data_IF_568586116549
#
_entry.id   IF_568586116549
#
_cell.length_a   1.000
_cell.length_b   1.000
_cell.length_c   1.000
_cell.angle_alpha   90.00
_cell.angle_beta   90.00
_cell.angle_gamma   90.00
#
_symmetry.space_group_name_H-M   'P 1'
#
loop_
_entity.id
_entity.type
_entity.pdbx_description
1 polymer ?
#
# COMPACT_ATOMS: atom_id res chain seq x y z
N UNK A 1 -17.60 9.16 -7.88
CA UNK A 1 -17.76 8.15 -8.80
C UNK A 1 -16.95 7.16 -9.31
N UNK A 2 -16.82 6.81 -10.24
CA UNK A 2 -15.17 6.54 -10.48
C UNK A 2 -14.49 7.32 -10.81
N UNK A 3 -14.05 8.64 -11.55
CA UNK A 3 -13.09 9.28 -11.12
C UNK A 3 -12.47 9.47 -9.78
N UNK A 4 -13.60 9.88 -9.02
CA UNK A 4 -12.95 10.04 -7.48
C UNK A 4 -12.37 8.42 -6.86
N UNK A 5 -12.75 7.08 -7.14
CA UNK A 5 -11.88 6.44 -7.11
C UNK A 5 -10.59 6.34 -7.72
N UNK A 6 -10.44 6.56 -8.70
CA UNK A 6 -9.67 6.46 -9.47
C UNK A 6 -8.29 7.10 -8.58
N UNK A 7 -8.52 8.16 -8.34
CA UNK A 7 -8.02 9.76 -8.24
C UNK A 7 -7.19 9.13 -6.60
N UNK A 8 -8.26 8.16 -5.62
CA UNK A 8 -7.79 7.44 -4.51
C UNK A 8 -6.93 6.59 -4.50
N UNK A 9 -7.24 5.77 -5.74
CA UNK A 9 -6.12 4.79 -6.30
C UNK A 9 -4.99 5.41 -6.47
N UNK A 10 -4.94 6.39 -7.30
CA UNK A 10 -3.74 6.72 -7.96
C UNK A 10 -2.97 7.40 -6.37
N UNK A 11 -3.58 7.95 -5.72
CA UNK A 11 -2.85 8.58 -4.44
C UNK A 11 -2.28 7.71 -4.05
N UNK A 12 -2.46 7.19 -3.69
CA UNK A 12 -2.11 6.03 -2.85
C UNK A 12 -0.96 4.94 -3.76
N UNK A 13 -1.39 4.79 -4.98
CA UNK A 13 -0.15 4.46 -5.73
C UNK A 13 0.69 5.17 -5.57
N UNK A 14 1.08 6.60 -5.63
CA UNK A 14 2.35 7.12 -5.99
C UNK A 14 2.69 7.69 -4.57
N UNK A 15 1.73 7.26 -3.52
CA UNK A 15 2.60 7.66 -1.89
C UNK A 15 3.65 6.16 -1.80
N UNK A 16 2.76 5.37 -1.62
CA UNK A 16 3.43 3.79 -1.71
C UNK A 16 4.59 4.15 -2.69
N UNK A 17 4.71 4.36 -3.57
CA UNK A 17 6.11 4.43 -4.37
C UNK A 17 7.06 5.28 -4.27
N UNK A 18 6.53 6.32 -3.77
CA UNK A 18 7.81 7.38 -3.27
C UNK A 18 8.03 7.31 -1.87
N UNK A 19 7.46 6.56 -0.58
CA UNK A 19 8.05 5.67 0.35
C UNK A 19 9.08 4.79 0.00
N UNK A 20 8.47 3.78 -0.74
CA UNK A 20 9.54 3.02 -1.20
C UNK A 20 10.71 3.20 -2.02
N UNK A 21 10.55 4.23 -2.90
CA UNK A 21 12.08 5.24 -3.41
C UNK A 21 12.79 5.10 -2.31
N UNK A 22 12.31 6.23 -1.30
CA UNK A 22 12.99 7.13 -0.35
C UNK A 22 14.36 5.79 0.53
N UNK A 23 13.14 4.59 1.06
CA UNK A 23 13.87 4.21 1.93
C UNK A 23 14.54 2.86 0.81
N UNK A 24 14.89 2.38 -0.92
CA UNK A 24 15.76 2.23 -1.28
C UNK A 24 16.92 2.69 -1.72
N UNK A 25 16.54 5.15 -1.60
CA UNK A 25 17.63 5.46 -2.42
C UNK A 25 18.62 5.39 -0.57
N UNK A 26 18.07 5.42 0.54
CA UNK A 26 18.83 5.51 1.70
C UNK A 26 19.73 4.03 2.08
N UNK A 27 18.79 3.10 1.51
CA UNK A 27 19.60 2.17 1.56
C UNK A 27 20.67 1.85 0.71
N UNK A 28 20.80 2.19 -0.49
CA UNK A 28 21.60 2.63 -1.66
C UNK A 28 22.50 3.70 -1.10
N UNK A 29 22.76 4.60 -0.71
CA UNK A 29 23.26 5.70 -0.83
C UNK A 29 23.90 5.75 0.84
N UNK A 30 23.46 5.64 1.84
CA UNK A 30 23.35 5.73 2.85
C UNK A 30 23.93 4.42 3.58
N UNK A 31 23.77 3.09 2.73
CA UNK A 31 23.09 1.79 3.38
C UNK A 31 22.85 1.89 4.60
N UNK A 32 21.61 2.27 4.87
CA UNK A 32 20.60 2.61 6.07
C UNK A 32 19.53 1.79 5.71
N UNK A 33 19.54 1.11 6.58
CA UNK A 33 17.96 0.09 6.52
C UNK A 33 16.69 0.77 6.79
N UNK A 34 15.75 0.58 6.23
CA UNK A 34 14.39 1.09 6.46
C UNK A 34 14.27 0.84 7.75
N UNK A 35 13.11 1.89 8.68
CA UNK A 35 13.11 1.97 9.74
C UNK A 35 11.78 0.82 9.67
N UNK A 36 11.56 -0.04 11.12
CA UNK A 36 10.96 -0.64 10.61
C UNK A 36 8.61 0.35 10.91
N UNK A 37 9.00 1.32 11.78
CA UNK A 37 8.07 2.40 11.32
C UNK A 37 7.71 2.55 10.15
N UNK A 38 8.71 2.89 9.38
CA UNK A 38 8.74 3.53 7.70
C UNK A 38 7.99 2.03 7.30
N UNK A 39 8.38 0.93 7.18
CA UNK A 39 7.90 -0.08 6.44
C UNK A 39 6.68 -0.83 7.08
N UNK A 40 6.38 -0.40 8.33
CA UNK A 40 4.46 -0.43 8.58
C UNK A 40 3.80 0.59 7.79
N UNK A 41 4.29 1.54 8.29
CA UNK A 41 3.41 2.96 7.51
C UNK A 41 3.12 2.29 6.12
N UNK A 42 4.15 1.59 5.41
CA UNK A 42 3.56 1.28 4.10
C UNK A 42 3.00 0.36 4.01
N UNK A 43 2.90 -0.72 4.66
CA UNK A 43 1.95 -1.41 4.28
C UNK A 43 0.85 -1.23 4.86
N UNK A 44 0.44 0.01 6.07
CA UNK A 44 -1.04 0.33 6.28
C UNK A 44 -1.60 1.19 4.73
N UNK A 45 -0.62 1.54 4.42
CA UNK A 45 -0.90 1.93 3.10
C UNK A 45 -1.49 1.22 2.17
N UNK A 46 -0.68 0.16 1.66
CA UNK A 46 -0.87 -0.41 0.79
C UNK A 46 -2.66 -1.50 1.00
N UNK A 47 -2.77 -1.93 2.77
CA UNK A 47 -3.90 -2.38 2.88
C UNK A 47 -5.26 -1.67 2.85
N UNK A 48 -4.99 0.02 2.80
CA UNK A 48 -6.05 0.90 2.85
C UNK A 48 -6.29 0.77 1.21
N UNK A 49 -5.16 0.51 0.68
CA UNK A 49 -5.46 0.57 -0.96
C UNK A 49 -6.29 -1.06 -1.36
N UNK A 50 -5.60 -1.91 -0.76
CA UNK A 50 -6.53 -3.31 -0.67
C UNK A 50 -8.01 -2.56 -0.70
N UNK A 51 -8.02 -2.11 0.19
CA UNK A 51 -9.77 -2.13 0.65
C UNK A 51 -10.71 -1.13 -0.47
N UNK A 52 -9.80 -0.36 -0.92
CA UNK A 52 -10.33 0.61 -1.89
C UNK A 52 -10.49 -0.40 -3.34
N UNK A 53 -9.71 -1.55 -3.76
CA UNK A 53 -9.79 -1.98 -4.90
C UNK A 53 -10.94 -3.20 -4.97
N UNK A 54 -10.65 -3.39 -3.35
CA UNK A 54 -11.78 -4.97 -3.33
C UNK A 54 -12.46 -4.17 -3.24
N UNK A 55 -13.70 -5.07 -3.12
CA UNK A 55 -15.13 -4.55 -2.69
C UNK A 55 -15.75 -5.14 -1.23
N UNK A 56 -15.82 -4.54 -0.31
CA UNK A 56 -15.95 -4.88 0.63
C UNK A 56 -16.96 -5.81 1.03
N UNK A 57 -17.41 -5.73 0.48
CA UNK A 57 -18.67 -7.18 0.45
C UNK A 57 -18.39 -8.22 0.28
N UNK A 58 -17.67 -8.03 -0.37
CA UNK A 58 -17.02 -9.35 -1.34
C UNK A 58 -15.94 -10.40 -0.56
N UNK A 59 -15.61 -9.14 0.19
CA UNK A 59 -14.34 -9.90 0.79
C UNK A 59 -14.91 -10.40 2.02
N UNK A 60 -15.90 -10.32 2.48
CA UNK A 60 -16.21 -11.40 3.64
C UNK A 60 -15.86 -12.90 2.93
N UNK A 61 -16.60 -12.82 2.09
CA UNK A 61 -17.05 -13.99 1.50
C UNK A 61 -15.50 -14.67 1.42
N UNK A 62 -14.95 -14.08 1.03
CA UNK A 62 -13.75 -14.41 0.94
C UNK A 62 -12.73 -15.23 1.89
N UNK A 63 -13.29 -14.94 2.69
CA UNK A 63 -12.40 -15.08 3.60
C UNK A 63 -11.33 -16.56 3.48
N UNK A 64 -12.19 -17.09 2.26
CA UNK A 64 -11.53 -18.06 2.47
C UNK A 64 -10.23 -17.84 1.63
N UNK A 65 -10.32 -16.68 0.92
CA UNK A 65 -9.31 -16.65 -0.02
C UNK A 65 -8.13 -16.65 0.66
N UNK A 66 -8.36 -16.33 1.79
CA UNK A 66 -6.97 -15.65 2.29
C UNK A 66 -6.37 -17.14 2.79
N UNK A 67 -6.57 -18.24 2.13
CA UNK A 67 -6.05 -19.03 2.57
C UNK A 67 -5.23 -19.41 1.21
N UNK A 68 -5.29 -19.07 0.69
CA UNK A 68 -4.10 -19.08 -0.50
C UNK A 68 -3.16 -19.37 -0.17
#
# INVERSE_FOLDING_TARGET
MSATKREEVSSHLRYIRLELREMHQMLIKEDLLPDLNEAQEVHAQLDALLDLLSDKKVQKIKGQYSKF
#
